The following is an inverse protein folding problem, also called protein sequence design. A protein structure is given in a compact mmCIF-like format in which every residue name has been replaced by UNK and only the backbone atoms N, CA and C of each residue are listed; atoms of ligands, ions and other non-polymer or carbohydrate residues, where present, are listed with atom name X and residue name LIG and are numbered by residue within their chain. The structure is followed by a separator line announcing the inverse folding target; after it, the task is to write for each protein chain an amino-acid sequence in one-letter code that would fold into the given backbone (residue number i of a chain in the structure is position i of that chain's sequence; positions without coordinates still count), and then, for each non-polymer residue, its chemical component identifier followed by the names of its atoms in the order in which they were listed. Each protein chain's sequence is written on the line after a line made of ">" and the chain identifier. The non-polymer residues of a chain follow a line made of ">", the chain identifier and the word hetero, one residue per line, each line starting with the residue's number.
data_IF_506826851002
#
_entry.id   IF_506826851002
#
_cell.length_a   1.000
_cell.length_b   1.000
_cell.length_c   1.000
_cell.angle_alpha   90.00
_cell.angle_beta   90.00
_cell.angle_gamma   90.00
#
_symmetry.space_group_name_H-M   'P 1'
#
loop_
_entity.id
_entity.type
_entity.pdbx_description
1 polymer ?
#
# COMPACT_ATOMS: atom_id res chain seq x y z
N UNK A 1 -28.49 36.45 -6.05
CA UNK A 1 -28.50 35.00 -4.78
C UNK A 1 -29.96 34.36 -5.00
N UNK A 2 -29.77 33.12 -5.29
CA UNK A 2 -29.13 31.98 -3.82
C UNK A 2 -28.44 30.93 -4.92
N UNK A 3 -27.61 31.01 -3.72
CA UNK A 3 -26.75 29.91 -3.49
C UNK A 3 -28.11 28.33 -2.52
N UNK A 4 -27.26 27.04 -3.04
CA UNK A 4 -27.13 26.28 -2.27
C UNK A 4 -29.12 25.11 -1.73
N UNK A 5 -28.99 24.48 -2.94
CA UNK A 5 -28.76 22.66 -1.81
C UNK A 5 -28.79 21.81 -2.82
N UNK A 6 -27.02 21.70 -3.08
CA UNK A 6 -27.16 20.40 -3.93
C UNK A 6 -26.62 19.33 -2.31
N UNK A 7 -27.72 18.56 -2.17
CA UNK A 7 -27.65 17.23 -1.35
C UNK A 7 -26.60 16.92 -1.47
N UNK A 8 -25.92 16.82 -0.16
CA UNK A 8 -24.78 16.18 -0.20
C UNK A 8 -25.07 14.63 -0.46
N UNK A 9 -24.73 13.86 -0.96
CA UNK A 9 -24.86 12.69 -0.94
C UNK A 9 -24.00 12.17 -0.29
N UNK A 10 -24.05 11.95 1.08
CA UNK A 10 -23.85 10.73 1.64
C UNK A 10 -22.92 9.38 1.24
N UNK A 11 -21.77 10.02 0.80
CA UNK A 11 -20.82 9.18 -0.15
C UNK A 11 -20.80 7.92 0.65
N UNK A 12 -21.32 6.95 0.10
CA UNK A 12 -21.36 5.69 0.14
C UNK A 12 -20.22 4.75 0.49
N UNK A 13 -19.33 5.06 2.02
CA UNK A 13 -18.28 4.55 1.58
C UNK A 13 -19.08 2.57 2.06
N UNK A 14 -18.43 2.12 0.79
CA UNK A 14 -18.70 0.79 0.68
C UNK A 14 -17.26 -0.21 1.45
N UNK A 15 -17.86 -1.04 2.02
CA UNK A 15 -17.13 -1.34 2.92
C UNK A 15 -15.87 -1.73 2.22
N UNK A 16 -14.22 -1.39 2.78
CA UNK A 16 -13.12 -1.48 1.72
C UNK A 16 -12.79 -2.88 2.01
N UNK A 17 -13.45 -3.86 1.22
CA UNK A 17 -13.10 -5.19 1.28
C UNK A 17 -12.16 -5.68 0.45
N UNK A 18 -10.92 -6.14 0.93
CA UNK A 18 -9.98 -7.24 -0.06
C UNK A 18 -10.06 -7.67 -0.75
N UNK A 19 -10.29 -7.51 -2.37
CA UNK A 19 -10.29 -8.44 -3.41
C UNK A 19 -9.18 -9.92 -3.61
N UNK A 20 -8.37 -9.53 -2.69
CA UNK A 20 -7.63 -10.72 -2.61
C UNK A 20 -7.23 -11.31 -1.26
N UNK A 21 -6.72 -12.70 -1.29
CA UNK A 21 -6.59 -13.52 0.10
C UNK A 21 -5.80 -12.23 1.15
N UNK A 22 -5.73 -12.06 2.27
CA UNK A 22 -4.79 -11.38 2.84
C UNK A 22 -3.00 -11.80 2.95
N UNK A 23 -2.57 -11.04 2.43
CA UNK A 23 -0.64 -11.17 2.80
C UNK A 23 -0.74 -11.25 3.85
N UNK A 24 0.46 -12.81 4.10
CA UNK A 24 1.07 -12.74 5.60
C UNK A 24 2.10 -11.80 5.77
N UNK A 25 2.05 -11.16 6.66
CA UNK A 25 3.10 -10.28 7.83
C UNK A 25 4.94 -11.06 7.23
N UNK A 26 5.99 -10.51 6.68
CA UNK A 26 6.86 -11.33 6.43
C UNK A 26 6.95 -11.55 5.23
N UNK A 27 6.21 -11.11 4.17
CA UNK A 27 5.92 -11.58 2.76
C UNK A 27 6.50 -10.54 1.85
N UNK A 28 7.73 -11.21 0.81
CA UNK A 28 8.68 -9.86 0.02
C UNK A 28 8.10 -9.95 -1.43
N UNK A 29 8.50 -9.00 -1.83
CA UNK A 29 7.51 -8.49 -2.98
C UNK A 29 8.39 -7.50 -3.89
N UNK A 30 9.14 -7.77 -5.01
CA UNK A 30 9.74 -6.53 -5.97
C UNK A 30 9.00 -5.58 -6.32
N UNK A 31 8.60 -4.16 -6.44
CA UNK A 31 7.75 -3.49 -6.57
C UNK A 31 8.90 -2.33 -7.88
N UNK A 32 7.94 -2.24 -9.42
CA UNK A 32 8.84 -2.02 -10.38
C UNK A 32 7.54 -1.29 -11.55
N UNK A 33 6.67 -1.47 -10.81
CA UNK A 33 5.55 -1.19 -11.94
C UNK A 33 5.02 0.58 -11.58
N UNK A 34 5.41 1.11 -10.79
CA UNK A 34 5.42 2.72 -10.72
C UNK A 34 6.34 3.63 -11.49
N UNK A 35 5.99 4.86 -11.99
CA UNK A 35 6.88 5.64 -12.23
C UNK A 35 7.59 6.65 -11.44
N UNK A 36 7.53 6.18 -10.41
CA UNK A 36 8.56 6.66 -9.29
C UNK A 36 9.71 6.05 -8.61
N UNK A 37 10.63 6.38 -9.43
CA UNK A 37 11.83 5.38 -8.82
C UNK A 37 12.33 5.07 -7.28
N UNK A 38 11.18 6.38 -6.27
CA UNK A 38 11.18 5.62 -5.05
C UNK A 38 11.02 4.62 -4.59
N UNK A 39 9.82 4.06 -5.57
CA UNK A 39 8.96 2.74 -5.02
C UNK A 39 9.67 1.38 -5.72
N UNK A 40 10.63 1.74 -6.57
CA UNK A 40 11.43 0.69 -7.27
C UNK A 40 12.49 -0.11 -6.16
N UNK A 41 11.85 -1.45 -5.81
CA UNK A 41 13.01 -2.70 -5.53
C UNK A 41 12.09 -3.57 -4.66
N UNK A 42 12.65 -3.97 -3.70
CA UNK A 42 12.61 -4.96 -2.78
C UNK A 42 11.71 -4.40 -1.59
N UNK A 43 10.20 -5.00 -1.23
CA UNK A 43 9.94 -4.77 0.01
C UNK A 43 9.16 -5.71 0.45
N UNK A 44 9.07 -5.50 1.83
CA UNK A 44 8.16 -6.71 2.59
C UNK A 44 7.13 -5.96 3.82
N UNK A 45 6.34 -6.90 3.52
CA UNK A 45 5.29 -6.47 4.63
C UNK A 45 5.50 -6.67 5.70
N UNK A 46 5.12 -5.54 6.63
CA UNK A 46 5.26 -5.63 8.23
C UNK A 46 4.11 -5.16 9.00
N UNK A 47 2.89 -4.90 8.30
CA UNK A 47 1.53 -4.82 9.31
C UNK A 47 0.52 -4.89 7.85
N UNK A 48 -0.51 -6.48 8.25
CA UNK A 48 -1.88 -6.38 7.51
C UNK A 48 -2.85 -5.75 8.32
N UNK A 49 -2.39 -4.85 9.29
CA UNK A 49 -4.05 -4.39 10.28
C UNK A 49 -4.98 -3.93 9.82
N UNK A 50 -4.36 -2.91 8.79
CA UNK A 50 -5.07 -1.62 8.10
C UNK A 50 -5.38 -2.53 6.73
N UNK A 51 -5.55 -3.35 6.61
CA UNK A 51 -6.16 -4.33 4.79
C UNK A 51 -6.79 -3.18 4.55
N UNK A 52 -7.14 -2.69 3.06
CA UNK A 52 -6.12 -3.41 2.14
C UNK A 52 -5.39 -2.57 1.91
N UNK A 53 -4.74 -1.46 2.74
CA UNK A 53 -3.44 -1.15 2.94
C UNK A 53 -2.61 -1.74 3.41
N UNK A 54 -1.60 -2.56 2.96
CA UNK A 54 -0.46 -2.68 3.79
C UNK A 54 0.59 -2.22 3.96
N UNK A 55 1.39 -2.38 5.03
CA UNK A 55 2.55 -1.30 5.69
C UNK A 55 3.86 -2.24 5.48
N UNK A 56 4.66 -1.72 4.19
CA UNK A 56 5.58 -2.35 3.85
C UNK A 56 7.12 -1.37 4.52
N UNK A 57 7.85 -2.23 4.43
CA UNK A 57 9.37 -1.58 4.43
C UNK A 57 9.86 -2.33 3.17
N UNK A 58 10.89 -1.10 3.01
CA UNK A 58 12.27 -1.85 2.13
C UNK A 58 13.31 -2.21 2.49
N UNK A 59 13.48 -3.60 1.96
CA UNK A 59 14.62 -4.46 2.16
C UNK A 59 15.90 -3.95 1.22
N UNK A 60 17.12 -3.84 2.16
CA UNK A 60 17.91 -3.04 1.88
C UNK A 60 19.11 -4.30 1.19
N UNK A 61 19.85 -3.75 0.38
CA UNK A 61 20.88 -5.02 -0.17
C UNK A 61 21.32 -5.94 0.43
N UNK A 62 21.45 -5.68 1.93
CA UNK A 62 21.96 -6.37 2.64
C UNK A 62 21.00 -7.42 3.19
N UNK A 63 19.79 -7.79 2.49
CA UNK A 63 18.58 -8.44 3.14
C UNK A 63 17.81 -7.62 4.36
N UNK A 64 18.33 -7.09 5.13
CA UNK A 64 17.67 -6.39 6.45
C UNK A 64 16.48 -5.46 5.69
N UNK A 65 15.75 -5.37 6.50
CA UNK A 65 15.12 -4.27 6.33
C UNK A 65 15.56 -2.85 6.84
N UNK A 66 14.91 -1.87 6.11
CA UNK A 66 15.40 -0.59 6.33
C UNK A 66 14.54 0.04 8.10
N UNK A 67 15.57 0.19 9.25
CA UNK A 67 15.39 0.89 10.31
C UNK A 67 14.47 2.63 9.73
N UNK A 68 15.10 2.97 8.52
CA UNK A 68 14.40 4.32 8.64
C UNK A 68 12.84 4.51 8.36
N UNK A 69 12.00 5.51 8.69
CA UNK A 69 10.73 6.00 9.13
C UNK A 69 10.26 6.76 7.80
N UNK A 70 11.66 6.72 6.68
CA UNK A 70 11.80 7.87 5.66
C UNK A 70 10.77 7.16 4.44
N UNK A 71 10.08 7.93 3.63
CA UNK A 71 8.68 7.39 2.38
C UNK A 71 9.51 6.37 1.86
N UNK A 72 10.83 6.99 1.58
CA UNK A 72 11.81 6.03 0.54
C UNK A 72 12.13 4.61 1.23
N UNK A 73 11.75 4.31 2.34
CA UNK A 73 11.75 3.16 3.40
C UNK A 73 10.80 2.88 3.89
N UNK A 74 10.20 3.26 4.27
CA UNK A 74 8.33 2.91 4.68
C UNK A 74 6.89 3.65 3.95
N UNK A 75 6.51 2.54 3.77
CA UNK A 75 5.16 2.89 2.56
C UNK A 75 3.98 2.16 2.72
N UNK A 76 2.78 2.56 2.77
CA UNK A 76 1.39 2.10 2.47
C UNK A 76 1.22 1.65 0.87
N UNK A 77 1.32 0.54 0.39
CA UNK A 77 1.10 -0.30 -0.92
C UNK A 77 -0.52 -1.03 -0.87
N UNK A 78 -1.28 -0.29 -1.54
CA UNK A 78 -2.62 -1.00 -2.11
C UNK A 78 -2.43 -2.47 -2.16
N UNK A 79 -3.27 -3.53 -1.88
CA UNK A 79 -3.53 -4.51 -2.38
C UNK A 79 -3.18 -5.08 -3.40
N UNK A 80 -3.86 -4.35 -4.03
CA UNK A 80 -4.03 -4.85 -5.83
C UNK A 80 -2.62 -4.53 -6.55
N UNK A 81 -1.68 -3.59 -6.09
CA UNK A 81 -0.16 -2.90 -6.22
C UNK A 81 0.62 -4.45 -6.06
N UNK A 82 0.66 -4.76 -4.84
CA UNK A 82 1.08 -5.70 -4.50
C UNK A 82 0.86 -7.15 -5.11
N UNK A 83 -0.42 -7.35 -5.56
CA UNK A 83 -0.71 -8.71 -6.29
C UNK A 83 -0.42 -8.38 -7.66
N UNK A 84 -0.59 -7.34 -8.38
CA UNK A 84 0.33 -7.16 -9.53
C UNK A 84 1.60 -6.99 -9.63
N UNK A 85 2.58 -6.76 -8.60
CA UNK A 85 4.19 -7.14 -8.39
C UNK A 85 4.45 -8.68 -7.86
N UNK A 86 3.36 -9.18 -7.80
CA UNK A 86 3.85 -10.81 -7.57
C UNK A 86 3.36 -11.44 -8.58
N UNK A 87 2.60 -11.12 -9.40
CA UNK A 87 2.35 -11.76 -10.48
C UNK A 87 3.65 -11.81 -12.12
#
# INVERSE_FOLDING_TARGET
>A
MSLSKRLYEEGYVGKIECKYPLLDVGKRFTYDLSNIKIEHGTWEVVSNEQAPLYKCKRVLKNGKLSKSGSLENLRNFHESEIYRALR
#
